data_IF_400587102773
#
_entry.id   IF_400587102773
#
_cell.length_a   1.000
_cell.length_b   1.000
_cell.length_c   1.000
_cell.angle_alpha   90.00
_cell.angle_beta   90.00
_cell.angle_gamma   90.00
#
_symmetry.space_group_name_H-M   'P 1'
#
loop_
_entity.id
_entity.type
_entity.pdbx_description
1 polymer ?
#
# COMPACT_ATOMS: atom_id res chain seq x y z
N UNK A 1 -16.27 57.41 -6.81
CA UNK A 1 -16.68 56.70 -7.17
C UNK A 1 -15.33 55.53 -7.77
N UNK A 2 -15.93 54.48 -7.39
CA UNK A 2 -15.70 52.88 -7.20
C UNK A 2 -14.92 52.80 -8.82
N UNK A 3 -14.02 52.10 -8.57
CA UNK A 3 -13.73 50.92 -9.52
C UNK A 3 -12.38 50.48 -9.26
N UNK A 4 -12.63 48.89 -8.60
CA UNK A 4 -11.83 48.39 -7.84
C UNK A 4 -11.51 47.34 -9.30
N UNK A 5 -10.21 47.17 -9.26
CA UNK A 5 -9.63 46.66 -10.55
C UNK A 5 -8.73 46.11 -9.98
N UNK A 6 -9.22 44.82 -9.19
CA UNK A 6 -8.50 43.24 -8.96
C UNK A 6 -7.63 42.88 -10.06
N UNK A 7 -6.84 42.89 -9.78
CA UNK A 7 -5.30 42.23 -10.64
C UNK A 7 -5.13 40.96 -9.69
N UNK A 8 -5.86 40.09 -10.13
CA UNK A 8 -5.68 38.32 -9.41
C UNK A 8 -3.91 37.87 -10.03
N UNK A 9 -2.71 38.88 -9.60
CA UNK A 9 -1.56 37.67 -9.76
C UNK A 9 -1.70 36.16 -9.70
N UNK A 10 -1.80 35.61 -10.45
CA UNK A 10 -1.79 34.16 -10.16
C UNK A 10 -0.47 34.04 -9.22
N UNK A 11 -0.85 33.55 -7.91
CA UNK A 11 -0.35 32.83 -7.34
C UNK A 11 -0.22 31.22 -7.42
N UNK A 12 0.54 31.51 -8.37
CA UNK A 12 1.67 29.75 -8.74
C UNK A 12 1.06 28.88 -7.70
N UNK A 13 0.18 27.83 -8.11
CA UNK A 13 -0.23 26.33 -7.49
C UNK A 13 0.97 25.60 -7.42
N UNK A 14 1.76 25.97 -5.91
CA UNK A 14 2.66 24.58 -5.43
C UNK A 14 2.52 23.40 -5.58
N UNK A 15 2.31 23.21 -6.84
CA UNK A 15 2.17 21.36 -7.08
C UNK A 15 3.74 20.93 -7.44
N UNK A 16 4.44 21.03 -6.98
CA UNK A 16 6.09 20.49 -7.38
C UNK A 16 6.56 20.03 -6.46
N UNK A 17 6.38 18.78 -5.12
CA UNK A 17 6.97 17.83 -4.32
C UNK A 17 6.39 16.70 -4.40
N UNK A 18 5.82 15.90 -5.00
CA UNK A 18 5.13 14.73 -4.90
C UNK A 18 6.17 13.68 -5.43
N UNK A 19 6.33 14.21 -6.21
CA UNK A 19 7.60 13.04 -6.95
C UNK A 19 8.78 12.94 -6.61
N UNK A 20 9.08 13.27 -5.40
CA UNK A 20 10.19 13.17 -4.71
C UNK A 20 10.44 13.13 -2.98
N UNK A 21 9.65 12.37 -2.35
CA UNK A 21 10.17 11.74 -0.76
C UNK A 21 10.64 10.25 -1.43
N UNK A 22 11.67 10.42 -1.61
CA UNK A 22 12.97 9.26 -2.10
C UNK A 22 13.51 9.03 -0.80
N UNK A 23 13.40 9.33 0.26
CA UNK A 23 14.03 9.01 1.40
C UNK A 23 14.65 7.64 1.69
N UNK A 24 15.75 6.95 2.16
CA UNK A 24 16.51 5.40 2.61
C UNK A 24 14.92 4.59 2.86
N UNK A 25 14.60 5.15 3.56
CA UNK A 25 13.09 4.72 3.81
C UNK A 25 12.14 4.09 2.89
N UNK A 26 11.66 5.28 2.09
CA UNK A 26 10.62 4.46 0.93
C UNK A 26 11.18 3.42 0.02
N UNK A 27 13.02 3.84 -0.52
CA UNK A 27 13.29 2.83 -1.62
C UNK A 27 13.31 1.25 -0.71
N UNK A 28 13.49 1.54 0.58
CA UNK A 28 13.64 0.23 1.38
C UNK A 28 12.21 -0.52 1.39
N UNK A 29 10.97 0.49 1.54
CA UNK A 29 9.48 -0.12 0.90
C UNK A 29 9.43 -0.23 0.14
N UNK A 30 10.15 0.32 -1.24
CA UNK A 30 9.87 -0.22 -2.42
C UNK A 30 10.12 -1.24 -2.84
N UNK A 31 11.44 -1.50 -2.30
CA UNK A 31 12.16 -2.35 -2.44
C UNK A 31 11.77 -3.98 -1.81
N UNK A 32 11.17 -3.96 -1.00
CA UNK A 32 10.41 -5.02 -0.24
C UNK A 32 8.68 -5.35 -0.84
N UNK A 33 8.67 -4.05 -1.03
CA UNK A 33 7.46 -4.43 -2.09
C UNK A 33 7.26 -5.04 -3.25
N UNK A 34 8.23 -4.63 -4.17
CA UNK A 34 8.63 -5.50 -5.29
C UNK A 34 8.79 -6.87 -4.99
N UNK A 35 9.58 -7.64 -3.99
CA UNK A 35 10.03 -8.68 -3.62
C UNK A 35 8.79 -9.42 -3.19
N UNK A 36 8.08 -8.58 -2.78
CA UNK A 36 6.88 -9.31 -1.87
C UNK A 36 5.71 -9.75 -2.96
N UNK A 37 5.56 -8.61 -4.29
CA UNK A 37 5.40 -8.89 -5.64
C UNK A 37 5.40 -10.50 -6.25
N UNK A 38 6.91 -10.20 -6.64
CA UNK A 38 7.26 -11.25 -7.24
C UNK A 38 7.33 -12.92 -6.12
N UNK A 39 7.44 -12.66 -5.47
CA UNK A 39 7.56 -14.00 -4.02
C UNK A 39 5.75 -14.75 -4.28
N UNK A 40 4.64 -13.82 -4.37
CA UNK A 40 3.13 -14.02 -4.60
C UNK A 40 2.71 -14.27 -6.08
N UNK A 41 3.71 -13.87 -7.12
CA UNK A 41 3.20 -14.65 -8.40
C UNK A 41 4.01 -15.70 -8.23
N UNK A 42 5.19 -16.24 -7.66
CA UNK A 42 5.33 -17.32 -8.04
C UNK A 42 4.77 -18.77 -6.87
N UNK A 43 3.86 -17.83 -5.63
CA UNK A 43 3.31 -18.70 -5.41
C UNK A 43 2.51 -20.06 -6.21
N UNK A 44 3.10 -21.37 -5.99
CA UNK A 44 2.85 -22.69 -6.34
C UNK A 44 1.94 -23.78 -5.57
N UNK A 45 2.65 -23.63 -4.33
CA UNK A 45 1.67 -24.72 -3.06
C UNK A 45 1.71 -23.88 -2.30
N UNK A 46 0.70 -24.70 -1.30
CA UNK A 46 0.18 -23.91 0.49
C UNK A 46 2.00 -23.66 1.02
N UNK A 47 3.08 -24.11 1.16
CA UNK A 47 4.23 -24.06 1.49
C UNK A 47 4.95 -22.58 1.07
N UNK A 48 4.47 -22.04 -0.12
CA UNK A 48 5.07 -20.97 -1.11
C UNK A 48 4.54 -19.78 -0.57
N UNK A 49 2.98 -20.37 0.18
CA UNK A 49 2.06 -19.09 0.53
C UNK A 49 2.80 -18.27 2.40
N UNK A 50 3.40 -19.28 2.78
CA UNK A 50 3.76 -19.02 4.14
C UNK A 50 5.38 -17.93 4.09
N UNK A 51 5.86 -18.32 3.16
CA UNK A 51 7.14 -17.31 2.36
C UNK A 51 6.39 -16.14 1.85
N UNK A 52 5.42 -16.03 1.38
CA UNK A 52 4.99 -14.77 0.68
C UNK A 52 4.02 -14.06 1.90
N UNK A 53 3.69 -14.78 2.37
CA UNK A 53 3.45 -13.66 4.09
C UNK A 53 4.55 -13.13 4.51
N UNK A 54 5.31 -13.89 4.91
CA UNK A 54 6.57 -13.42 5.94
C UNK A 54 7.19 -11.86 4.81
N UNK A 55 6.91 -12.25 3.51
CA UNK A 55 7.40 -11.44 2.97
C UNK A 55 6.68 -10.02 2.88
N UNK A 56 5.38 -10.04 3.06
CA UNK A 56 4.26 -8.80 3.07
C UNK A 56 4.27 -8.46 4.65
N UNK A 57 4.70 -9.17 5.68
CA UNK A 57 5.16 -8.45 7.29
C UNK A 57 6.42 -7.76 6.97
N UNK A 58 7.61 -8.01 6.31
CA UNK A 58 8.61 -7.41 6.13
C UNK A 58 7.98 -5.92 5.17
N UNK A 59 7.03 -5.98 4.12
CA UNK A 59 6.71 -4.78 3.94
C UNK A 59 5.99 -3.91 4.83
N UNK A 60 5.21 -4.28 5.60
CA UNK A 60 4.51 -3.98 6.85
C UNK A 60 5.46 -3.25 7.57
N UNK A 61 6.32 -4.03 7.99
CA UNK A 61 7.51 -3.39 8.94
C UNK A 61 8.29 -2.26 8.41
N UNK A 62 8.68 -2.28 6.94
CA UNK A 62 9.50 -0.66 6.12
C UNK A 62 8.55 -0.11 6.42
N UNK A 63 7.10 -0.32 6.30
CA UNK A 63 5.79 0.99 5.74
C UNK A 63 5.67 2.05 7.04
N UNK A 64 5.30 2.86 7.01
CA UNK A 64 5.31 3.82 7.80
C UNK A 64 3.53 4.59 8.30
N UNK A 65 3.23 4.83 9.20
CA UNK A 65 2.32 5.60 9.52
C UNK A 65 1.00 4.59 9.09
N UNK A 66 -0.27 5.32 8.30
CA UNK A 66 -1.38 4.93 7.91
C UNK A 66 -1.00 3.64 6.77
N UNK A 67 -0.07 3.48 6.04
CA UNK A 67 0.02 2.36 5.29
C UNK A 67 0.68 1.31 6.01
N UNK A 68 1.09 1.02 7.12
CA UNK A 68 1.45 0.69 7.76
C UNK A 68 0.31 0.00 8.36
N UNK A 69 -0.49 0.63 8.93
CA UNK A 69 -1.90 -0.18 9.27
C UNK A 69 -2.81 -0.69 8.14
N UNK A 70 -2.89 -0.30 6.57
CA UNK A 70 -3.23 -0.88 5.90
C UNK A 70 -2.67 -2.18 5.45
N UNK A 71 -1.21 -2.17 5.73
CA UNK A 71 -0.69 -3.62 5.47
C UNK A 71 -0.79 -4.31 6.00
N UNK A 72 -1.05 -4.64 7.86
CA UNK A 72 -1.45 -4.70 9.16
C UNK A 72 -2.63 -6.05 9.07
N UNK A 73 -3.64 -4.71 8.65
CA UNK A 73 -5.29 -5.34 8.02
C UNK A 73 -5.05 -6.49 7.21
N UNK A 74 -4.50 -6.28 6.15
CA UNK A 74 -4.12 -7.18 5.16
C UNK A 74 -3.49 -8.63 5.60
N UNK A 75 -2.73 -8.35 6.37
CA UNK A 75 -1.63 -9.16 6.76
C UNK A 75 -2.55 -10.52 7.82
N UNK A 76 -3.04 -9.38 8.46
CA UNK A 76 -3.73 -10.28 9.83
C UNK A 76 -5.18 -11.03 9.04
N UNK A 77 -5.58 -10.19 7.86
CA UNK A 77 -6.79 -11.33 7.53
C UNK A 77 -6.74 -12.30 7.02
N UNK A 78 -5.11 -12.19 6.13
CA UNK A 78 -5.02 -13.28 5.45
C UNK A 78 -4.41 -14.73 6.43
N UNK A 79 -3.95 -14.01 7.65
CA UNK A 79 -3.09 -15.20 8.72
C UNK A 79 -4.42 -15.82 9.27
N UNK A 80 -5.87 -15.17 9.28
CA UNK A 80 -7.25 -15.51 9.88
C UNK A 80 -7.50 -16.34 8.92
N UNK A 81 -7.66 -16.37 7.33
CA UNK A 81 -8.04 -16.98 6.77
C UNK A 81 -7.25 -18.33 6.44
N UNK A 82 -5.94 -18.24 6.94
CA UNK A 82 -5.11 -19.60 6.76
C UNK A 82 -5.31 -20.47 8.10
N UNK A 83 -5.37 -19.45 9.48
CA UNK A 83 -5.91 -20.39 10.92
C UNK A 83 -7.07 -21.39 10.13
N UNK A 84 -7.58 -21.49 9.45
CA UNK A 84 -9.06 -22.40 9.20
C UNK A 84 -10.12 -22.09 9.68
N UNK A 85 -9.76 -21.18 11.15
CA UNK A 85 -11.15 -20.67 11.93
C UNK A 85 -11.85 -19.89 11.05
N UNK A 86 -13.09 -20.89 10.95
CA UNK A 86 -14.22 -19.84 9.77
C UNK A 86 -15.22 -19.36 10.60
N UNK A 87 -15.39 -19.48 11.96
CA UNK A 87 -15.77 -17.92 12.57
C UNK A 87 -14.88 -16.97 12.95
N UNK A 88 -13.73 -17.00 12.78
CA UNK A 88 -12.87 -15.86 12.73
C UNK A 88 -12.90 -15.38 11.21
N UNK A 89 -13.43 -15.96 10.23
CA UNK A 89 -13.30 -15.48 8.86
C UNK A 89 -14.33 -14.51 8.27
N UNK A 90 -15.64 -15.35 9.50
CA UNK A 90 -16.69 -14.84 9.66
C UNK A 90 -16.78 -12.72 10.36
N UNK A 91 -16.02 -12.93 11.04
CA UNK A 91 -15.54 -11.60 12.02
C UNK A 91 -14.94 -10.58 11.14
N UNK A 92 -14.05 -11.14 9.61
CA UNK A 92 -13.43 -10.00 8.82
C UNK A 92 -14.33 -9.33 8.70
N UNK A 93 -14.24 -7.80 8.73
CA UNK A 93 -14.35 -6.30 8.13
C UNK A 93 -14.54 -6.42 6.72
N UNK A 94 -14.79 -6.85 6.02
CA UNK A 94 -14.26 -6.69 4.24
C UNK A 94 -13.99 -5.43 3.76
N UNK A 95 -15.05 -4.43 4.13
CA UNK A 95 -15.10 -3.27 3.88
C UNK A 95 -13.55 -2.26 3.97
N UNK A 96 -13.52 -2.66 5.42
CA UNK A 96 -12.15 -2.24 5.71
C UNK A 96 -10.79 -3.07 5.22
N UNK A 97 -10.89 -4.46 4.66
CA UNK A 97 -9.93 -5.04 3.61
C UNK A 97 -9.56 -4.27 2.36
N UNK A 98 -10.98 -4.25 1.79
CA UNK A 98 -11.08 -3.63 0.99
C UNK A 98 -10.27 -2.37 0.78
N UNK A 99 -11.11 -1.32 1.68
CA UNK A 99 -10.28 -0.16 1.64
C UNK A 99 -9.13 0.10 1.95
N UNK A 100 -7.99 -0.85 2.87
CA UNK A 100 -6.81 -0.94 2.80
C UNK A 100 -6.28 -1.50 1.96
N UNK A 101 -6.84 -2.62 0.98
CA UNK A 101 -5.77 -2.69 -0.04
C UNK A 101 -5.97 -1.82 -1.49
N UNK A 102 -7.28 -0.97 -1.79
CA UNK A 102 -7.21 -0.02 -2.72
C UNK A 102 -6.24 0.86 -2.46
N UNK A 103 -6.12 1.55 -0.83
CA UNK A 103 -5.10 2.11 -0.55
C UNK A 103 -3.69 1.88 -0.53
N UNK A 104 -3.63 0.56 -0.15
CA UNK A 104 -2.22 0.07 -0.72
C UNK A 104 -1.85 0.39 -2.25
N UNK A 105 -2.66 0.16 -2.82
CA UNK A 105 -2.31 -0.03 -4.71
C UNK A 105 -2.11 1.33 -4.98
N UNK A 106 -3.18 2.10 -4.55
CA UNK A 106 -2.84 3.53 -4.84
C UNK A 106 -1.12 4.03 -3.90
N UNK A 107 -1.14 3.83 -2.89
CA UNK A 107 0.33 4.20 -2.14
C UNK A 107 1.15 3.63 -3.06
N UNK A 108 1.29 2.52 -3.51
CA UNK A 108 2.75 1.74 -3.97
C UNK A 108 2.89 2.42 -5.46
N UNK A 109 1.45 2.66 -6.07
CA UNK A 109 1.95 3.74 -7.48
C UNK A 109 2.28 4.60 -6.99
N UNK A 110 1.42 5.40 -6.67
CA UNK A 110 2.09 6.60 -5.94
C UNK A 110 3.66 7.21 -5.51
N UNK A 111 3.85 6.06 -4.94
CA UNK A 111 5.32 5.96 -4.31
C UNK A 111 6.62 5.35 -5.04
N UNK A 112 6.13 3.81 -5.32
CA UNK A 112 6.93 3.00 -5.98
C UNK A 112 6.98 3.18 -7.19
N UNK A 113 5.95 3.53 -8.19
CA UNK A 113 5.75 3.43 -9.52
C UNK A 113 5.67 1.90 -9.80
N UNK A 114 5.30 1.47 -8.77
CA UNK A 114 4.93 -0.17 -9.27
C UNK A 114 3.49 -0.30 -9.67
N UNK A 115 2.92 -0.77 -10.73
CA UNK A 115 1.50 -1.08 -10.65
C UNK A 115 1.32 -3.17 -9.85
N UNK A 116 0.62 -2.69 -8.99
CA UNK A 116 0.52 -4.17 -8.44
C UNK A 116 -0.48 -4.97 -9.31
N UNK A 117 -1.12 -4.06 -10.09
CA UNK A 117 -2.43 -4.75 -11.19
C UNK A 117 -1.60 -5.38 -12.47
N UNK A 118 -0.86 -5.41 -12.48
CA UNK A 118 0.52 -5.64 -14.05
C UNK A 118 1.29 -6.64 -13.37
N UNK A 119 1.43 -7.10 -12.13
CA UNK A 119 1.97 -8.24 -11.22
C UNK A 119 1.94 -9.99 -11.07
N UNK A 120 0.84 -9.80 -12.26
CA UNK A 120 -0.61 -10.86 -12.51
C UNK A 120 -0.45 -11.25 -13.74
#
# INVERSE_FOLDING_TARGET
MRRFTFALASATLAVATLAGCGGDSDEAYCDAVDAAGKKLSDVAAADDLGDAIDSLKKVRDEASGETKENWDTLITSIETLQGGDASSAEDLDQDKIKDASDQIVKQVKDTCDINLEELN
#
